data_IF_049368541045
#
_entry.id   IF_049368541045
#
_cell.length_a   1.000
_cell.length_b   1.000
_cell.length_c   1.000
_cell.angle_alpha   90.00
_cell.angle_beta   90.00
_cell.angle_gamma   90.00
#
_symmetry.space_group_name_H-M   'P 1'
#
loop_
_entity.id
_entity.type
_entity.pdbx_description
1 polymer ?
#
# COMPACT_ATOMS: atom_id res chain seq x y z
N UNK A 1 -1.84 -7.33 13.26
CA UNK A 1 -2.82 -6.32 12.48
C UNK A 1 -4.07 -7.19 12.05
N UNK A 2 -5.21 -6.63 12.18
CA UNK A 2 -6.27 -7.12 11.88
C UNK A 2 -6.63 -6.05 10.78
N UNK A 3 -7.31 -7.11 9.64
CA UNK A 3 -7.80 -6.00 8.23
C UNK A 3 -8.59 -4.64 8.64
N UNK A 4 -9.19 -4.96 10.40
CA UNK A 4 -10.10 -3.86 11.18
C UNK A 4 -9.04 -2.64 11.25
N UNK A 5 -7.34 -2.63 11.91
CA UNK A 5 -7.03 -1.42 11.89
C UNK A 5 -6.35 -1.29 11.02
N UNK A 6 -6.17 -1.57 9.57
CA UNK A 6 -5.46 -1.19 8.36
C UNK A 6 -6.82 -0.23 8.04
N UNK A 7 -8.10 -0.74 7.87
CA UNK A 7 -9.17 -0.41 7.30
C UNK A 7 -8.94 1.09 7.94
N UNK A 8 -9.32 1.27 9.49
CA UNK A 8 -9.36 2.30 10.40
C UNK A 8 -8.81 3.46 10.16
N UNK A 9 -7.06 3.20 9.67
CA UNK A 9 -6.33 4.02 9.41
C UNK A 9 -6.08 4.88 8.10
N UNK A 10 -6.75 3.91 7.42
CA UNK A 10 -7.12 4.39 6.31
C UNK A 10 -8.35 4.88 5.98
N UNK A 11 -9.46 4.51 6.84
CA UNK A 11 -10.65 5.67 7.03
C UNK A 11 -10.46 7.39 7.33
N UNK A 12 -9.13 7.45 8.07
CA UNK A 12 -8.66 8.87 8.70
C UNK A 12 -8.70 9.45 7.25
N UNK A 13 -8.08 8.85 6.04
CA UNK A 13 -7.91 9.96 5.20
C UNK A 13 -8.81 9.97 3.91
N UNK A 14 -10.13 9.07 4.20
CA UNK A 14 -10.39 8.58 2.68
C UNK A 14 -11.90 9.00 3.27
N UNK A 15 -12.55 8.86 4.75
CA UNK A 15 -13.82 9.14 5.43
C UNK A 15 -14.74 8.20 4.81
N UNK A 16 -14.47 7.24 4.32
CA UNK A 16 -15.38 6.52 3.22
C UNK A 16 -16.45 5.39 4.06
N UNK A 17 -17.65 5.00 3.52
CA UNK A 17 -18.12 3.88 4.41
C UNK A 17 -17.50 2.86 4.82
N UNK A 18 -17.98 1.72 6.33
CA UNK A 18 -17.21 0.66 6.53
C UNK A 18 -17.15 -0.11 5.21
N UNK A 19 -17.52 -0.49 4.60
CA UNK A 19 -17.78 -2.18 3.64
C UNK A 19 -16.93 -1.71 2.67
N UNK A 20 -16.76 -0.48 2.24
CA UNK A 20 -16.08 0.49 1.03
C UNK A 20 -14.37 0.47 1.10
N UNK A 21 -14.10 0.77 2.80
CA UNK A 21 -12.57 0.85 3.19
C UNK A 21 -12.04 -0.28 3.86
N UNK A 22 -13.08 -1.47 4.02
CA UNK A 22 -12.50 -3.09 4.79
C UNK A 22 -12.47 -3.96 3.85
N UNK A 23 -12.98 -3.29 1.77
CA UNK A 23 -12.73 -3.82 0.92
C UNK A 23 -11.35 -3.18 -0.07
N UNK A 24 -11.41 -2.10 0.13
CA UNK A 24 -10.40 -1.20 -0.20
C UNK A 24 -9.14 -2.14 0.78
N UNK A 25 -9.31 -1.97 2.07
CA UNK A 25 -7.97 -2.66 2.89
C UNK A 25 -7.69 -4.10 2.47
N UNK A 26 -8.76 -4.98 2.01
CA UNK A 26 -8.55 -6.51 1.46
C UNK A 26 -7.93 -6.50 0.26
N UNK A 27 -8.22 -5.18 -0.69
CA UNK A 27 -7.40 -5.23 -2.08
C UNK A 27 -6.03 -4.96 -2.09
N UNK A 28 -5.68 -4.32 -1.04
CA UNK A 28 -4.63 -3.46 -0.51
C UNK A 28 -3.54 -4.66 -0.40
N UNK A 29 -3.75 -5.66 0.47
CA UNK A 29 -3.27 -6.47 1.19
C UNK A 29 -3.13 -7.81 -0.27
N UNK A 30 -4.11 -8.05 -1.06
CA UNK A 30 -4.47 -8.81 -2.20
C UNK A 30 -3.17 -8.35 -2.92
N UNK A 31 -2.85 -7.46 -3.55
CA UNK A 31 -2.32 -6.81 -4.71
C UNK A 31 -0.64 -7.01 -4.04
N UNK A 32 -0.52 -7.07 -2.64
CA UNK A 32 0.85 -7.71 -1.98
C UNK A 32 1.46 -9.10 -1.88
N UNK A 33 0.14 -9.70 -1.83
CA UNK A 33 0.32 -10.61 -1.33
C UNK A 33 0.77 -12.09 -3.33
N UNK A 34 -0.11 -11.05 -4.35
CA UNK A 34 -0.18 -11.61 -5.45
C UNK A 34 1.10 -10.98 -6.25
N UNK A 35 1.46 -9.88 -5.84
CA UNK A 35 3.07 -9.59 -6.59
C UNK A 35 2.43 -9.01 -8.08
N UNK A 36 1.33 -8.71 -7.52
CA UNK A 36 1.08 -8.24 -9.79
C UNK A 36 1.15 -6.58 -9.45
N UNK A 37 2.35 -5.79 -8.67
CA UNK A 37 2.29 -4.78 -8.91
C UNK A 37 3.74 -4.26 -9.02
N UNK A 38 3.90 -3.19 -10.25
CA UNK A 38 5.20 -2.96 -10.98
C UNK A 38 6.07 -2.16 -9.84
N UNK A 39 7.53 -2.93 -9.47
CA UNK A 39 7.95 -2.65 -8.28
C UNK A 39 8.69 -0.74 -8.69
N UNK A 40 8.64 -0.21 -9.69
CA UNK A 40 9.05 0.78 -10.66
C UNK A 40 8.52 1.75 -10.05
N UNK A 41 7.32 1.38 -10.21
CA UNK A 41 6.39 2.37 -10.70
C UNK A 41 5.60 3.12 -9.35
N UNK A 42 5.96 1.58 -8.20
CA UNK A 42 5.98 1.79 -6.80
C UNK A 42 6.79 2.73 -6.76
N UNK A 43 7.92 2.57 -6.60
CA UNK A 43 9.25 3.40 -6.55
C UNK A 43 9.14 4.75 -7.15
N UNK A 44 8.64 5.24 -8.01
CA UNK A 44 8.49 6.65 -8.88
C UNK A 44 7.11 6.71 -7.48
N UNK A 45 6.40 7.11 -6.90
CA UNK A 45 5.24 6.88 -5.96
C UNK A 45 5.92 7.12 -4.46
N UNK A 46 6.73 6.41 -4.20
CA UNK A 46 7.22 6.71 -3.23
C UNK A 46 7.77 7.25 -2.41
N UNK A 47 7.10 8.70 -1.91
CA UNK A 47 7.95 9.79 -1.26
C UNK A 47 8.92 9.61 -0.96
N UNK A 48 10.44 9.81 -0.24
CA UNK A 48 11.64 10.16 0.23
C UNK A 48 12.09 11.13 -0.41
N UNK A 49 13.29 11.44 0.54
CA UNK A 49 14.72 12.42 0.25
C UNK A 49 15.35 11.08 -0.66
N UNK A 50 15.50 10.23 -0.89
CA UNK A 50 15.97 9.20 -1.43
C UNK A 50 16.28 9.04 -2.71
N UNK A 51 17.48 8.74 -3.37
CA UNK A 51 17.29 8.58 -4.93
C UNK A 51 16.32 7.23 -5.19
N UNK A 52 16.13 7.27 -6.27
CA UNK A 52 14.89 5.99 -7.02
C UNK A 52 15.64 5.13 -6.72
N UNK A 53 16.33 4.84 -7.96
CA UNK A 53 17.20 3.58 -7.78
C UNK A 53 16.91 2.58 -5.95
N UNK A 54 17.62 3.63 -4.98
CA UNK A 54 17.88 2.96 -3.51
C UNK A 54 16.22 2.94 -3.49
N UNK A 55 15.42 3.78 -3.97
CA UNK A 55 13.94 3.16 -3.18
C UNK A 55 13.35 1.95 -3.55
N UNK A 56 13.70 1.68 -5.12
CA UNK A 56 13.89 0.45 -5.75
C UNK A 56 14.28 -0.39 -5.42
N UNK A 57 15.45 -0.21 -4.73
CA UNK A 57 16.72 -1.35 -4.37
C UNK A 57 15.56 -1.81 -2.88
N UNK A 58 15.68 -0.85 -1.67
CA UNK A 58 14.32 -1.03 -0.58
C UNK A 58 13.22 -2.02 -0.94
N UNK A 59 12.19 -1.29 -1.99
CA UNK A 59 11.04 -2.36 -1.92
C UNK A 59 11.40 -3.85 -2.64
N UNK A 60 12.29 -3.37 -3.84
CA UNK A 60 12.33 -5.57 -3.85
C UNK A 60 12.87 -6.40 -2.59
N UNK A 61 13.16 -5.63 -0.96
CA UNK A 61 13.62 -6.86 -0.25
C UNK A 61 11.99 -7.04 -0.10
N UNK A 62 11.21 -6.75 0.08
CA UNK A 62 10.11 -7.19 0.59
C UNK A 62 8.91 -8.41 -0.84
#
# INVERSE_FOLDING_TARGET
MSITDLADILNGYFSWSKSRIECFATMLISLIKVRTVNLTEIACGFSSPAKQDSRYTRIKRF
#
